data_IF_249170817725
#
_entry.id   IF_249170817725
#
_cell.length_a   1.000
_cell.length_b   1.000
_cell.length_c   1.000
_cell.angle_alpha   90.00
_cell.angle_beta   90.00
_cell.angle_gamma   90.00
#
_symmetry.space_group_name_H-M   'P 1'
#
loop_
_entity.id
_entity.type
_entity.pdbx_description
1 polymer ?
#
# COMPACT_ATOMS: atom_id res chain seq x y z
N UNK A 1 13.09 12.38 16.72
CA UNK A 1 12.42 13.05 15.78
C UNK A 1 11.11 12.05 15.46
N UNK A 2 9.83 12.60 16.41
CA UNK A 2 8.56 12.24 15.70
C UNK A 2 7.66 12.73 14.64
N UNK A 3 7.87 11.62 13.04
CA UNK A 3 7.20 11.77 12.01
C UNK A 3 5.76 11.75 11.95
N UNK A 4 5.47 12.56 10.93
CA UNK A 4 3.69 12.73 10.89
C UNK A 4 3.39 10.59 10.59
N UNK A 5 2.75 10.30 11.39
CA UNK A 5 2.10 9.11 11.18
C UNK A 5 0.56 8.68 11.16
N UNK A 6 0.22 7.69 10.45
CA UNK A 6 -0.93 7.51 9.83
C UNK A 6 -2.36 7.92 11.31
N UNK A 7 -2.14 7.01 12.54
CA UNK A 7 -3.45 7.53 13.37
C UNK A 7 -3.12 9.14 13.54
N UNK A 8 -2.44 10.05 13.35
CA UNK A 8 -2.74 11.78 13.21
C UNK A 8 -3.14 12.21 12.23
N UNK A 9 -3.62 11.04 11.05
CA UNK A 9 -4.25 11.51 9.63
C UNK A 9 -5.99 11.18 10.20
N UNK A 10 -6.70 11.92 9.70
CA UNK A 10 -8.15 11.53 9.80
C UNK A 10 -8.47 11.06 8.36
N UNK A 11 -10.30 9.73 8.53
CA UNK A 11 -9.81 9.00 7.70
C UNK A 11 -10.22 9.62 5.66
N UNK A 12 -10.19 10.66 5.74
CA UNK A 12 -10.36 11.64 4.69
C UNK A 12 -9.43 11.62 4.10
N UNK A 13 -8.19 12.25 4.88
CA UNK A 13 -6.77 12.56 4.52
C UNK A 13 -5.93 11.15 4.29
N UNK A 14 -6.21 10.32 5.31
CA UNK A 14 -6.02 9.02 4.48
C UNK A 14 -5.66 8.31 3.36
N UNK A 15 -7.36 8.42 3.29
CA UNK A 15 -7.74 8.46 1.38
C UNK A 15 -7.46 8.77 0.48
N UNK A 16 -6.72 10.04 0.71
CA UNK A 16 -6.56 11.07 0.12
C UNK A 16 -4.61 11.16 -0.28
N UNK A 17 -4.62 10.68 0.79
CA UNK A 17 -2.87 10.22 0.34
C UNK A 17 -2.45 8.81 -0.02
N UNK A 18 -3.51 7.72 0.08
CA UNK A 18 -3.19 6.90 -0.41
C UNK A 18 -3.72 6.64 -2.18
N UNK A 19 -4.44 7.41 -2.61
CA UNK A 19 -4.40 7.93 -3.99
C UNK A 19 -3.78 8.40 -4.37
N UNK A 20 -2.78 9.41 -3.81
CA UNK A 20 -1.54 9.98 -4.11
C UNK A 20 -0.19 9.23 -3.91
N UNK A 21 -0.09 8.15 -3.42
CA UNK A 21 1.01 7.55 -2.71
C UNK A 21 1.27 7.68 -1.74
N UNK A 22 0.61 6.89 -1.23
CA UNK A 22 1.72 7.36 0.58
C UNK A 22 2.96 6.75 0.99
N UNK A 23 3.81 7.17 1.27
CA UNK A 23 5.19 6.53 1.60
C UNK A 23 5.06 6.31 2.83
N UNK A 24 5.26 4.99 3.48
CA UNK A 24 5.49 4.19 4.85
C UNK A 24 7.03 4.43 4.98
N UNK A 25 7.35 4.42 5.90
CA UNK A 25 8.50 4.27 6.59
C UNK A 25 8.60 3.03 7.69
N UNK A 26 9.18 1.72 6.95
CA UNK A 26 9.26 0.72 7.46
C UNK A 26 10.46 0.17 7.63
N UNK A 27 11.34 1.10 9.42
CA UNK A 27 12.46 0.65 9.20
C UNK A 27 13.45 1.37 8.26
N UNK A 28 14.41 0.63 7.75
CA UNK A 28 15.33 1.41 6.78
C UNK A 28 14.77 1.63 5.76
N UNK A 29 13.76 0.95 4.98
CA UNK A 29 13.15 1.36 4.27
C UNK A 29 11.85 2.21 3.70
N UNK A 30 11.41 2.63 2.54
CA UNK A 30 10.60 3.70 2.53
C UNK A 30 9.39 2.86 1.35
N UNK A 31 8.00 2.77 1.89
CA UNK A 31 7.34 2.06 1.33
C UNK A 31 6.27 2.37 0.58
N UNK A 32 6.14 3.13 -1.08
CA UNK A 32 4.78 3.91 -1.57
C UNK A 32 3.82 2.82 -1.69
N UNK A 33 3.16 3.50 -1.39
CA UNK A 33 1.02 2.31 -1.72
C UNK A 33 0.56 3.38 -2.13
N UNK A 34 0.28 3.41 -3.50
CA UNK A 34 -1.17 3.87 -4.17
C UNK A 34 -2.25 3.03 -4.35
N UNK A 35 -3.13 3.75 -4.12
CA UNK A 35 -4.58 3.44 -4.61
C UNK A 35 -5.99 4.59 -3.96
N UNK A 36 -6.87 3.86 -4.61
CA UNK A 36 -8.25 4.53 -4.47
C UNK A 36 -8.89 4.19 -3.49
N UNK A 37 -9.14 2.55 -3.09
CA UNK A 37 -10.04 2.23 -2.71
C UNK A 37 -9.97 2.43 -0.82
N UNK A 38 -11.33 2.63 -0.48
CA UNK A 38 -11.09 2.56 1.13
C UNK A 38 -10.64 1.85 1.89
N UNK A 39 -10.83 0.58 1.22
CA UNK A 39 -10.23 -0.03 2.40
C UNK A 39 -8.85 -0.41 2.89
N UNK A 40 -8.02 -0.18 1.48
CA UNK A 40 -6.47 0.17 1.70
C UNK A 40 -6.40 1.17 2.87
N UNK A 41 -6.89 2.44 3.05
CA UNK A 41 -6.13 3.14 3.67
C UNK A 41 -7.00 2.73 5.59
N UNK A 42 -8.20 2.26 5.69
CA UNK A 42 -8.37 1.81 6.37
C UNK A 42 -7.61 0.55 7.16
N UNK A 43 -7.03 -0.10 6.26
CA UNK A 43 -6.04 -1.56 6.46
C UNK A 43 -5.01 -1.12 6.79
N UNK A 44 -4.48 0.29 6.09
CA UNK A 44 -3.27 0.51 6.49
C UNK A 44 -3.41 1.59 7.89
N UNK A 45 -4.50 1.92 8.17
CA UNK A 45 -4.10 2.74 9.63
C UNK A 45 -4.68 1.34 10.84
N UNK A 46 -5.43 0.65 9.96
CA UNK A 46 -5.73 -0.71 11.50
C UNK A 46 -4.17 -1.34 12.20
N UNK A 47 -3.13 -1.86 11.03
CA UNK A 47 -1.96 -2.29 10.99
C UNK A 47 -0.77 -1.77 11.30
N UNK A 48 -0.73 -0.50 10.63
CA UNK A 48 0.87 0.40 10.77
C UNK A 48 0.26 1.78 11.36
N UNK A 49 -0.47 2.57 12.21
CA UNK A 49 -1.04 3.33 12.78
C UNK A 49 0.19 4.30 12.93
N UNK A 50 0.99 3.84 13.69
CA UNK A 50 2.23 4.39 14.41
C UNK A 50 3.68 4.32 13.35
N UNK A 51 3.10 3.91 12.37
CA UNK A 51 4.69 3.72 11.23
C UNK A 51 4.69 5.24 10.80
N UNK A 52 5.92 5.92 11.11
CA UNK A 52 6.24 6.87 10.72
C UNK A 52 5.60 7.29 8.53
N UNK A 53 5.04 8.58 8.42
CA UNK A 53 5.47 8.32 6.88
C UNK A 53 6.36 9.12 6.43
N UNK A 54 7.32 9.49 5.09
CA UNK A 54 8.29 9.97 4.96
C UNK A 54 7.67 10.83 3.86
N UNK A 55 8.56 11.58 3.65
CA UNK A 55 7.99 13.19 3.13
C UNK A 55 7.62 12.94 1.89
N UNK A 56 6.55 13.50 1.20
CA UNK A 56 6.16 13.40 -0.11
C UNK A 56 6.60 13.35 -1.32
N UNK A 57 7.04 12.99 -1.89
CA UNK A 57 8.20 12.68 -3.22
C UNK A 57 9.43 12.24 -2.89
N UNK A 58 9.60 11.81 -1.84
CA UNK A 58 11.02 11.45 -1.39
C UNK A 58 11.00 9.80 -2.18
N UNK A 59 12.27 9.14 -1.95
CA UNK A 59 12.89 8.06 -2.51
C UNK A 59 11.81 7.26 -2.06
N UNK A 60 11.75 6.09 -2.42
CA UNK A 60 10.67 5.14 -2.17
C UNK A 60 11.66 3.68 -2.59
N UNK A 61 11.87 2.91 -1.59
CA UNK A 61 12.58 1.68 -2.16
C UNK A 61 11.48 0.08 -2.76
N UNK A 62 10.20 0.79 -2.50
CA UNK A 62 9.27 -0.34 -3.24
C UNK A 62 8.01 0.83 -3.65
N UNK A 63 7.55 0.12 -5.03
CA UNK A 63 5.78 0.75 -4.84
C UNK A 63 5.27 -0.04 -5.14
N UNK A 64 3.94 -0.02 -4.38
CA UNK A 64 2.87 -0.97 -4.67
C UNK A 64 1.41 0.01 -5.25
N UNK A 65 0.75 -0.54 -6.27
CA UNK A 65 -0.05 -0.05 -6.15
C UNK A 65 -1.45 -1.46 -6.34
N UNK A 66 -2.29 -0.81 -5.86
CA UNK A 66 -3.72 -1.52 -5.54
C UNK A 66 -4.75 -0.96 -6.62
N UNK A 67 -4.44 -1.65 -7.60
CA UNK A 67 -5.33 -1.46 -8.94
C UNK A 67 -7.09 -1.56 -8.67
N UNK A 68 -7.90 -0.80 -8.93
CA UNK A 68 -9.47 -1.19 -9.02
C UNK A 68 -10.22 -1.97 -9.60
N UNK A 69 -10.95 -2.66 -9.78
CA UNK A 69 -11.30 -3.66 -10.18
C UNK A 69 -12.00 -3.17 -11.49
N UNK A 70 -12.19 -4.03 -12.71
CA UNK A 70 -12.93 -3.61 -14.05
C UNK A 70 -14.33 -3.89 -13.68
N UNK A 71 -14.91 -3.05 -14.57
CA UNK A 71 -16.50 -2.97 -13.54
C UNK A 71 -17.44 -3.78 -14.03
N UNK A 72 -17.15 -5.05 -15.12
CA UNK A 72 -17.76 -6.27 -15.08
C UNK A 72 -17.54 -7.18 -14.05
N UNK A 73 -16.17 -7.08 -13.03
CA UNK A 73 -16.08 -8.07 -12.10
C UNK A 73 -16.70 -8.46 -10.69
N UNK A 74 -17.55 -6.93 -10.25
CA UNK A 74 -18.68 -6.42 -9.58
C UNK A 74 -19.26 -6.96 -8.88
N UNK A 75 -20.07 -8.59 -9.30
CA UNK A 75 -20.77 -9.54 -9.20
C UNK A 75 -20.06 -10.34 -8.42
N UNK A 76 -18.79 -10.87 -8.82
CA UNK A 76 -17.67 -12.17 -8.09
C UNK A 76 -17.32 -11.41 -6.63
N UNK A 77 -17.08 -12.16 -5.41
CA UNK A 77 -16.81 -11.83 -4.44
C UNK A 77 -15.09 -11.20 -4.94
N UNK A 78 -14.78 -9.90 -4.44
CA UNK A 78 -14.02 -9.08 -3.98
C UNK A 78 -12.89 -8.84 -4.67
N UNK A 79 -12.36 -9.53 -5.87
CA UNK A 79 -11.23 -9.65 -5.90
C UNK A 79 -10.16 -8.19 -5.62
N UNK A 80 -9.29 -8.12 -5.84
CA UNK A 80 -8.47 -7.25 -5.93
C UNK A 80 -6.76 -7.81 -6.53
N UNK A 81 -6.31 -6.85 -7.44
CA UNK A 81 -5.00 -7.03 -7.39
C UNK A 81 -3.99 -5.67 -6.90
N UNK A 82 -2.61 -6.27 -6.80
CA UNK A 82 -1.62 -5.43 -6.45
C UNK A 82 -0.47 -5.71 -6.95
N UNK A 83 -0.39 -4.40 -7.58
CA UNK A 83 0.99 -4.10 -8.98
C UNK A 83 2.22 -3.91 -8.13
N UNK A 84 3.28 -4.34 -8.61
CA UNK A 84 4.80 -3.96 -8.42
C UNK A 84 5.17 -2.91 -10.09
N UNK A 85 6.25 -1.99 -8.55
CA UNK A 85 6.77 -1.07 -10.04
C UNK A 85 7.23 -2.05 -11.08
N UNK A 86 7.89 -3.34 -11.28
CA UNK A 86 8.21 -4.00 -12.63
C UNK A 86 7.35 -4.40 -13.14
N UNK A 87 6.31 -4.24 -13.01
CA UNK A 87 5.30 -4.54 -13.56
C UNK A 87 4.56 -6.03 -13.53
N UNK A 88 4.70 -6.62 -12.39
CA UNK A 88 4.34 -8.17 -11.63
C UNK A 88 3.12 -7.60 -11.09
N UNK A 89 2.14 -8.42 -11.36
CA UNK A 89 0.87 -8.83 -10.30
C UNK A 89 0.68 -9.47 -9.79
N UNK A 90 0.73 -9.44 -8.80
CA UNK A 90 0.19 -10.64 -7.55
C UNK A 90 -1.32 -10.54 -8.01
N UNK A 91 -1.94 -12.29 -8.24
CA UNK A 91 -2.89 -12.42 -8.46
C UNK A 91 -4.23 -12.09 -7.84
N UNK A 92 -5.33 -11.97 -8.57
CA UNK A 92 -6.65 -12.06 -7.99
C UNK A 92 -6.38 -12.78 -6.78
N UNK A 93 -6.68 -11.76 -5.76
CA UNK A 93 -7.41 -11.91 -4.52
C UNK A 93 -8.42 -11.30 -3.41
N UNK A 94 -8.94 -12.20 -2.84
CA UNK A 94 -10.79 -11.33 -2.02
C UNK A 94 -9.68 -10.67 -1.00
N UNK A 95 -10.76 -9.31 -0.38
CA UNK A 95 -10.17 -8.65 0.12
C UNK A 95 -9.93 -8.69 1.72
N UNK A 96 -10.54 -10.05 2.19
CA UNK A 96 -9.85 -10.47 3.36
C UNK A 96 -8.16 -10.65 3.46
N UNK A 97 -7.90 -10.72 2.07
CA UNK A 97 -6.27 -11.42 2.01
C UNK A 97 -5.36 -10.16 1.71
N UNK A 98 -5.70 -8.93 1.78
CA UNK A 98 -5.37 -7.43 1.05
C UNK A 98 -4.16 -7.60 2.28
N UNK A 99 -4.11 -7.36 3.46
CA UNK A 99 -3.16 -6.88 4.13
C UNK A 99 -1.99 -8.01 4.19
N UNK A 100 -2.44 -9.20 4.22
CA UNK A 100 -1.54 -10.29 3.40
C UNK A 100 -0.43 -10.53 2.42
N UNK A 101 -1.74 -10.12 1.17
CA UNK A 101 -0.87 -9.75 0.15
C UNK A 101 0.06 -8.17 0.01
N UNK A 102 -0.05 -7.68 0.34
CA UNK A 102 0.45 -6.24 1.04
C UNK A 102 1.60 -6.62 1.40
N UNK A 103 1.80 -7.22 2.58
CA UNK A 103 2.92 -7.40 2.60
C UNK A 103 3.75 -8.65 2.82
N UNK A 104 3.33 -9.39 1.32
CA UNK A 104 4.00 -10.58 1.33
C UNK A 104 4.43 -9.33 -0.34
N UNK A 105 4.15 -8.59 -0.86
CA UNK A 105 4.34 -7.97 -1.75
C UNK A 105 5.63 -6.93 -1.68
N UNK A 106 5.22 -6.70 -0.40
CA UNK A 106 6.78 -6.09 0.30
C UNK A 106 7.93 -6.56 0.41
N UNK A 107 7.52 -7.59 1.15
CA UNK A 107 8.89 -9.06 1.63
C UNK A 107 9.45 -9.10 0.20
N UNK A 108 8.87 -9.08 -0.60
CA UNK A 108 9.29 -9.84 -2.30
C UNK A 108 10.06 -8.52 -2.19
N UNK A 109 9.87 -7.29 -2.81
CA UNK A 109 10.07 -6.05 -3.23
C UNK A 109 11.69 -5.94 -2.47
N UNK A 110 11.82 -5.71 -1.16
CA UNK A 110 12.51 -6.14 -0.22
C UNK A 110 13.87 -7.03 -0.86
N UNK A 111 13.49 -8.30 -0.89
CA UNK A 111 14.25 -9.63 -0.95
C UNK A 111 14.91 -9.28 -2.10
N UNK A 112 14.43 -8.64 -3.12
CA UNK A 112 14.54 -9.19 -4.19
C UNK A 112 15.83 -7.75 -4.91
N UNK A 113 15.33 -6.36 -4.33
CA UNK A 113 16.21 -5.34 -4.23
C UNK A 113 16.93 -4.79 -3.72
N UNK A 114 16.82 -5.16 -2.08
CA UNK A 114 18.27 -4.83 -1.65
C UNK A 114 19.26 -5.18 -1.53
N UNK A 115 19.85 -6.47 -2.33
CA UNK A 115 21.23 -6.73 -2.51
C UNK A 115 21.40 -6.11 -3.60
N UNK A 116 21.22 -5.47 -4.63
CA UNK A 116 21.41 -4.83 -6.30
C UNK A 116 22.08 -3.89 -5.52
#
# INVERSE_FOLDING_TARGET
MSGTTLRQLSRAARGARCAAGLSLQAGPCVLRIQGADPVLADCLHAYYPNYPLAAEGSFADAQLTLKPQAWVDRWRDRARQIGLEDGLAFTDFPLEALLANLEWSFNWCVATHANQ
#
